data_IF_827896260501
#
_entry.id   IF_827896260501
#
_cell.length_a   1.000
_cell.length_b   1.000
_cell.length_c   1.000
_cell.angle_alpha   90.00
_cell.angle_beta   90.00
_cell.angle_gamma   90.00
#
_symmetry.space_group_name_H-M   'P 1'
#
loop_
_entity.id
_entity.type
_entity.pdbx_description
1 polymer ?
#
# COMPACT_ATOMS: atom_id res chain seq x y z
N UNK A 1 39.05 12.66 14.43
CA UNK A 1 38.07 11.58 14.05
C UNK A 1 37.82 12.34 12.33
N UNK A 2 38.02 11.56 11.35
CA UNK A 2 37.86 11.92 10.39
C UNK A 2 36.34 12.13 10.15
N UNK A 3 35.13 12.43 9.46
CA UNK A 3 34.13 12.34 9.35
C UNK A 3 33.37 11.49 8.76
N UNK A 4 32.62 10.64 8.76
CA UNK A 4 32.49 9.75 7.70
C UNK A 4 32.28 10.37 6.06
N UNK A 5 31.60 11.39 6.24
CA UNK A 5 31.39 12.30 4.98
C UNK A 5 32.65 12.36 4.10
N UNK A 6 33.91 12.72 4.82
CA UNK A 6 35.07 13.09 4.57
C UNK A 6 35.89 11.14 3.72
N UNK A 7 35.54 10.02 4.39
CA UNK A 7 35.69 8.99 4.06
C UNK A 7 34.71 8.41 2.50
N UNK A 8 33.55 9.38 2.43
CA UNK A 8 32.65 8.61 1.20
C UNK A 8 32.80 9.66 0.26
N UNK A 9 33.34 11.13 0.53
CA UNK A 9 33.84 12.12 -0.83
C UNK A 9 35.15 11.41 -1.36
N UNK A 10 36.18 10.28 -1.16
CA UNK A 10 37.04 10.24 -1.70
C UNK A 10 37.35 9.46 -2.98
N UNK A 11 36.13 8.61 -3.18
CA UNK A 11 36.41 7.13 -4.17
C UNK A 11 34.60 6.56 -4.62
N UNK A 12 33.65 7.05 -3.80
CA UNK A 12 32.44 6.18 -3.98
C UNK A 12 31.80 6.19 -5.02
N UNK A 13 31.61 5.33 -6.03
CA UNK A 13 30.73 5.36 -6.89
C UNK A 13 29.37 5.51 -6.52
N UNK A 14 28.61 6.05 -7.42
CA UNK A 14 27.57 6.81 -7.53
C UNK A 14 26.13 5.39 -7.06
N UNK A 15 26.90 4.22 -7.28
CA UNK A 15 25.42 3.33 -6.64
C UNK A 15 25.71 3.65 -5.06
N UNK A 16 27.50 3.19 -4.76
CA UNK A 16 27.26 3.22 -3.23
C UNK A 16 26.65 4.85 -2.79
N UNK A 17 26.38 5.71 -2.79
CA UNK A 17 25.90 6.88 -2.64
C UNK A 17 24.37 6.74 -2.47
N UNK A 18 23.76 6.00 -3.46
CA UNK A 18 22.15 5.19 -3.58
C UNK A 18 22.15 4.57 -1.64
N UNK A 19 23.08 3.77 -2.13
CA UNK A 19 22.24 2.69 -0.69
C UNK A 19 23.03 3.15 0.63
N UNK A 20 23.69 4.19 0.52
CA UNK A 20 24.28 4.89 2.08
C UNK A 20 22.74 5.68 2.42
N UNK A 21 22.28 6.67 1.35
CA UNK A 21 21.21 7.40 1.32
C UNK A 21 20.02 6.79 1.69
N UNK A 22 20.06 5.10 1.28
CA UNK A 22 18.64 4.33 2.06
C UNK A 22 19.02 3.92 3.63
N UNK A 23 20.43 3.68 3.29
CA UNK A 23 20.71 2.96 4.94
C UNK A 23 20.83 4.66 5.50
N UNK A 24 20.77 6.07 5.64
CA UNK A 24 20.66 6.89 6.31
C UNK A 24 19.45 7.27 6.58
N UNK A 25 18.93 7.08 5.99
CA UNK A 25 16.68 7.47 5.79
C UNK A 25 16.32 6.00 7.10
N UNK A 26 16.62 5.14 6.36
CA UNK A 26 16.51 4.12 7.43
C UNK A 26 16.35 3.84 8.79
N UNK A 27 17.32 4.90 9.20
CA UNK A 27 18.17 4.68 10.62
C UNK A 27 17.61 6.40 11.18
N UNK A 28 16.72 7.12 10.50
CA UNK A 28 16.10 8.38 10.78
C UNK A 28 17.57 9.16 11.21
N UNK A 29 18.53 9.26 10.35
CA UNK A 29 19.90 10.12 10.42
C UNK A 29 19.24 11.01 9.20
N UNK A 30 18.42 11.92 9.45
CA UNK A 30 18.47 12.46 7.96
C UNK A 30 19.14 13.77 7.71
N UNK A 31 19.90 14.02 8.54
CA UNK A 31 21.20 15.31 8.48
C UNK A 31 22.02 14.75 7.09
N UNK A 32 22.45 13.65 7.53
CA UNK A 32 23.68 12.74 7.18
C UNK A 32 22.69 12.25 5.60
N UNK A 33 21.27 12.14 5.44
CA UNK A 33 20.80 11.60 4.20
C UNK A 33 21.13 12.81 3.28
N UNK A 34 20.43 13.92 4.14
CA UNK A 34 20.82 15.02 3.22
C UNK A 34 21.76 15.42 2.44
N UNK A 35 22.85 15.46 3.59
CA UNK A 35 24.03 15.27 3.18
C UNK A 35 24.97 14.40 2.00
N UNK A 36 24.35 13.73 1.92
CA UNK A 36 24.34 12.66 0.71
C UNK A 36 24.04 12.89 -0.48
N UNK A 37 22.39 13.42 -0.67
CA UNK A 37 21.65 13.45 -1.37
C UNK A 37 22.73 15.27 -2.62
N UNK A 38 23.38 15.87 -1.53
CA UNK A 38 23.99 16.92 -2.12
C UNK A 38 25.36 16.49 -3.02
N UNK A 39 25.47 15.66 -2.34
CA UNK A 39 26.76 14.52 -3.05
C UNK A 39 26.43 14.01 -4.04
N UNK A 40 25.36 13.52 -4.30
CA UNK A 40 24.78 12.59 -5.32
C UNK A 40 24.61 14.29 -6.79
N UNK A 41 24.04 15.08 -6.06
CA UNK A 41 23.37 16.43 -6.98
C UNK A 41 25.25 16.94 -7.66
N UNK A 42 26.02 17.33 -6.58
CA UNK A 42 27.41 17.35 -6.83
C UNK A 42 28.41 16.60 -8.20
N UNK A 43 28.01 15.19 -8.04
CA UNK A 43 28.23 14.10 -8.72
C UNK A 43 27.77 14.22 -10.02
N UNK A 44 26.13 14.83 -10.61
CA UNK A 44 25.81 14.83 -11.56
C UNK A 44 25.63 15.75 -12.23
N UNK A 45 26.39 16.66 -11.89
CA UNK A 45 26.88 18.21 -12.81
C UNK A 45 26.00 19.02 -12.19
N UNK A 46 25.05 19.03 -10.71
CA UNK A 46 24.46 20.43 -9.91
C UNK A 46 22.85 20.55 -10.17
N UNK A 47 22.49 19.78 -11.45
CA UNK A 47 21.07 20.15 -11.51
C UNK A 47 20.47 18.29 -11.10
N UNK A 48 19.47 18.50 -9.83
CA UNK A 48 19.02 17.28 -9.17
C UNK A 48 18.14 16.40 -10.18
N UNK A 49 18.27 15.41 -10.32
CA UNK A 49 17.49 14.37 -11.17
C UNK A 49 16.09 14.49 -10.30
N UNK A 50 14.52 13.82 -11.49
CA UNK A 50 12.90 13.82 -10.51
C UNK A 50 13.63 13.02 -9.30
N UNK A 51 14.64 11.76 -9.67
CA UNK A 51 14.34 10.93 -8.13
C UNK A 51 15.27 11.48 -7.26
N UNK A 52 16.52 12.32 -7.05
CA UNK A 52 16.73 13.25 -6.25
C UNK A 52 15.68 14.41 -5.61
N UNK A 53 15.02 15.07 -6.56
CA UNK A 53 14.27 15.95 -6.02
C UNK A 53 12.97 15.37 -5.31
N UNK A 54 12.42 13.89 -5.71
CA UNK A 54 11.52 13.36 -4.57
C UNK A 54 12.16 12.46 -3.47
N UNK A 55 13.28 12.51 -3.85
CA UNK A 55 14.01 11.77 -1.79
C UNK A 55 14.12 13.17 -1.13
N UNK A 56 14.42 14.40 -1.73
CA UNK A 56 14.76 15.40 -1.13
C UNK A 56 13.46 15.52 -0.72
N UNK A 57 12.30 15.78 -0.96
CA UNK A 57 10.63 16.21 -0.45
C UNK A 57 10.52 14.98 0.18
N UNK A 58 10.53 13.80 0.51
CA UNK A 58 10.59 12.74 1.27
C UNK A 58 11.43 13.45 2.38
N UNK A 59 12.82 13.62 2.86
CA UNK A 59 13.57 14.20 3.23
C UNK A 59 13.15 15.22 4.27
N UNK A 60 12.50 16.38 3.82
CA UNK A 60 11.77 17.74 4.24
C UNK A 60 10.76 16.81 4.82
N UNK A 61 9.90 16.00 4.39
CA UNK A 61 8.62 15.65 5.06
C UNK A 61 8.82 15.16 6.42
N UNK A 62 9.83 13.84 6.43
CA UNK A 62 9.96 13.07 7.07
C UNK A 62 10.57 13.69 8.34
N UNK A 63 11.80 15.11 8.01
CA UNK A 63 12.49 15.57 9.18
C UNK A 63 11.62 16.84 9.86
N UNK A 64 9.83 16.90 9.35
CA UNK A 64 9.09 17.51 9.63
C UNK A 64 8.84 18.68 9.25
N UNK A 65 10.24 19.30 8.74
CA UNK A 65 10.06 21.06 8.42
C UNK A 65 8.94 21.90 7.51
N UNK A 66 8.31 20.42 6.61
CA UNK A 66 7.29 20.56 5.65
C UNK A 66 5.54 20.04 5.87
N UNK A 67 4.97 20.30 6.53
CA UNK A 67 4.06 19.38 6.58
C UNK A 67 3.17 19.06 5.63
N UNK A 68 3.02 17.67 5.09
CA UNK A 68 2.33 17.49 3.51
C UNK A 68 1.06 17.98 3.49
N UNK A 69 0.52 18.80 4.36
CA UNK A 69 -0.31 19.52 3.86
C UNK A 69 0.16 21.42 3.63
N UNK A 70 1.32 21.53 4.12
CA UNK A 70 1.71 22.76 3.01
C UNK A 70 2.86 22.87 2.54
N UNK A 71 2.56 21.71 1.69
CA UNK A 71 3.78 21.61 0.30
C UNK A 71 3.16 23.07 -0.84
N UNK A 72 4.30 23.21 -1.31
CA UNK A 72 4.09 24.65 -2.39
C UNK A 72 3.34 23.79 -3.25
N UNK A 73 2.69 24.65 -4.28
CA UNK A 73 2.20 24.12 -5.59
C UNK A 73 2.92 23.97 -6.78
N UNK A 74 4.44 23.76 -6.64
CA UNK A 74 4.96 23.32 -7.35
C UNK A 74 6.16 22.09 -6.95
N UNK A 75 5.27 21.59 -5.82
CA UNK A 75 6.14 20.54 -5.34
C UNK A 75 4.65 19.77 -5.24
N UNK A 76 3.85 19.86 -5.36
CA UNK A 76 2.57 19.45 -5.68
C UNK A 76 2.31 18.66 -7.51
N UNK A 77 2.83 20.02 -8.28
CA UNK A 77 2.66 19.91 -9.78
C UNK A 77 3.85 18.97 -9.92
N UNK A 78 5.21 19.24 -9.25
CA UNK A 78 6.27 17.87 -9.43
C UNK A 78 5.80 16.46 -8.84
N UNK A 79 5.34 16.19 -7.89
CA UNK A 79 4.68 15.04 -7.56
C UNK A 79 3.54 14.43 -8.86
N UNK A 80 2.86 15.21 -9.18
CA UNK A 80 1.43 14.87 -10.56
C UNK A 80 2.09 14.54 -11.47
N UNK A 81 3.38 15.12 -11.79
CA UNK A 81 4.19 14.89 -13.03
C UNK A 81 5.03 13.51 -12.90
N UNK A 82 5.07 13.32 -12.14
CA UNK A 82 6.42 12.32 -11.44
C UNK A 82 5.47 10.87 -11.46
N UNK A 83 4.30 10.99 -11.07
CA UNK A 83 3.61 9.76 -10.75
C UNK A 83 2.84 9.83 -12.10
N UNK A 84 2.47 11.06 -13.32
CA UNK A 84 2.13 10.98 -14.73
C UNK A 84 2.90 10.10 -15.34
N UNK A 85 3.93 10.26 -15.58
CA UNK A 85 5.82 9.83 -16.13
C UNK A 85 5.60 8.38 -15.76
N UNK A 86 5.67 7.85 -14.66
CA UNK A 86 5.19 6.71 -14.37
C UNK A 86 4.80 6.28 -13.08
N UNK A 87 3.31 6.14 -13.31
CA UNK A 87 2.29 5.13 -12.59
C UNK A 87 2.58 4.17 -11.70
N UNK A 88 3.57 3.71 -12.20
CA UNK A 88 3.71 2.12 -10.89
C UNK A 88 5.32 2.33 -10.54
N UNK A 89 6.58 3.40 -11.32
CA UNK A 89 7.85 3.57 -10.35
C UNK A 89 7.41 4.07 -9.15
N UNK A 90 6.73 4.99 -9.02
CA UNK A 90 6.36 6.39 -8.06
C UNK A 90 5.56 6.24 -6.87
N UNK A 91 5.81 5.15 -5.88
CA UNK A 91 4.55 4.64 -4.82
C UNK A 91 4.88 5.75 -3.75
N UNK A 92 6.13 6.32 -3.46
CA UNK A 92 6.42 7.33 -2.33
C UNK A 92 5.72 8.60 -2.95
N UNK A 93 5.75 9.24 -4.13
CA UNK A 93 4.60 10.27 -4.94
C UNK A 93 3.69 10.27 -4.59
N UNK A 94 2.87 8.97 -4.75
CA UNK A 94 1.41 8.71 -4.48
C UNK A 94 0.81 8.55 -2.99
N UNK A 95 2.27 8.20 -2.31
CA UNK A 95 1.89 8.68 -1.08
C UNK A 95 1.96 9.81 -0.34
N UNK A 96 2.97 10.29 -0.89
CA UNK A 96 2.77 12.08 -0.41
C UNK A 96 1.64 12.76 -0.90
N UNK A 97 1.31 12.94 -2.20
CA UNK A 97 -0.13 12.99 -2.37
C UNK A 97 -1.39 12.63 -1.67
N UNK A 98 -1.27 11.38 -1.24
CA UNK A 98 -2.77 10.98 -0.46
C UNK A 98 -2.39 11.90 0.86
N UNK A 99 -1.04 12.06 1.37
CA UNK A 99 -1.20 12.90 2.87
C UNK A 99 -1.35 13.94 2.59
N UNK A 100 -1.26 14.72 1.53
CA UNK A 100 -1.33 16.02 1.66
C UNK A 100 -2.70 16.14 1.11
N UNK A 101 -3.81 15.57 0.36
CA UNK A 101 -5.17 15.83 -0.11
C UNK A 101 -5.94 15.11 0.82
N UNK A 102 -5.68 14.51 2.06
CA UNK A 102 -6.79 13.38 2.83
C UNK A 102 -7.18 12.21 2.01
N UNK A 103 -6.51 12.08 0.79
CA UNK A 103 -7.46 11.25 -0.15
C UNK A 103 -6.53 10.32 -0.29
N UNK A 104 -7.31 8.68 -0.68
CA UNK A 104 -6.18 8.00 -1.28
C UNK A 104 -6.23 8.46 -2.96
N UNK A 105 -4.99 8.61 -3.17
CA UNK A 105 -4.64 8.90 -4.38
C UNK A 105 -4.78 8.30 -5.48
N UNK A 106 -5.49 8.69 -6.26
CA UNK A 106 -6.11 7.43 -7.44
C UNK A 106 -5.73 7.65 -8.60
N UNK A 107 -4.53 6.84 -8.57
CA UNK A 107 -4.04 6.59 -9.99
C UNK A 107 -3.51 5.09 -10.21
N UNK A 108 -4.51 4.30 -9.61
CA UNK A 108 -3.76 2.74 -9.47
C UNK A 108 -4.30 2.03 -10.94
N UNK A 109 -3.80 1.63 -11.96
CA UNK A 109 -4.35 1.17 -12.97
C UNK A 109 -4.53 -0.79 -12.40
N UNK A 110 -5.22 -1.31 -11.80
CA UNK A 110 -5.60 -2.57 -11.96
C UNK A 110 -6.61 -2.94 -12.60
N UNK A 111 -7.72 -2.17 -13.50
CA UNK A 111 -8.24 -2.13 -14.34
C UNK A 111 -7.57 -1.82 -15.72
N UNK A 112 -7.52 -3.06 -16.53
CA UNK A 112 -6.68 -3.27 -17.98
C UNK A 112 -7.42 -2.86 -19.04
N UNK A 113 -8.77 -1.96 -18.11
CA UNK A 113 -9.76 -2.01 -19.71
C UNK A 113 -10.48 -0.30 -18.93
N UNK A 114 -10.24 0.11 -18.95
CA UNK A 114 -11.01 1.66 -18.28
C UNK A 114 -10.71 2.75 -19.64
N UNK A 115 -11.26 2.44 -21.01
CA UNK A 115 -11.40 3.48 -21.71
C UNK A 115 -12.85 4.24 -20.85
N UNK A 116 -12.32 5.23 -20.16
CA UNK A 116 -12.90 6.42 -19.46
C UNK A 116 -12.04 7.91 -19.42
N UNK A 117 -13.04 9.00 -19.63
CA UNK A 117 -12.52 9.75 -19.95
C UNK A 117 -11.57 10.92 -19.29
N UNK A 118 -10.97 11.93 -19.92
CA UNK A 118 -9.99 13.02 -19.54
C UNK A 118 -10.82 13.57 -17.77
N UNK A 119 -9.90 13.85 -16.94
CA UNK A 119 -9.72 14.31 -16.06
C UNK A 119 -11.59 15.33 -15.20
N UNK A 120 -11.40 14.84 -13.91
CA UNK A 120 -12.73 15.33 -13.59
C UNK A 120 -11.92 15.53 -12.09
N UNK A 121 -11.60 16.94 -12.23
CA UNK A 121 -11.03 17.38 -10.67
C UNK A 121 -12.17 17.93 -9.89
N UNK A 122 -13.73 18.06 -10.61
CA UNK A 122 -14.63 18.43 -10.29
C UNK A 122 -16.27 17.78 -10.11
N UNK A 123 -15.47 16.26 -9.80
CA UNK A 123 -17.15 15.34 -9.75
C UNK A 123 -17.45 15.48 -7.90
N UNK A 124 -18.75 16.35 -7.69
CA UNK A 124 -19.77 16.78 -6.56
C UNK A 124 -19.55 15.15 -6.13
N UNK A 125 -19.19 14.81 -4.93
CA UNK A 125 -19.70 13.33 -4.14
C UNK A 125 -20.90 13.41 -4.63
N UNK A 126 -21.13 11.73 -5.71
CA UNK A 126 -22.56 11.56 -5.92
C UNK A 126 -22.41 9.80 -4.89
N UNK A 127 -23.38 10.49 -4.29
CA UNK A 127 -24.12 9.67 -3.12
C UNK A 127 -24.19 8.42 -3.76
N UNK A 128 -23.42 7.63 -3.86
CA UNK A 128 -23.65 5.98 -3.75
C UNK A 128 -22.48 5.42 -3.45
N UNK A 129 -21.95 5.56 -2.84
CA UNK A 129 -20.99 4.63 -2.18
C UNK A 129 -21.75 3.52 -1.77
N UNK A 130 -22.21 2.61 -3.04
CA UNK A 130 -22.26 1.33 -2.54
C UNK A 130 -21.42 0.29 -1.00
N UNK A 131 -22.25 0.47 0.09
CA UNK A 131 -21.56 0.04 0.89
C UNK A 131 -20.62 -1.14 -0.02
N UNK A 132 -19.08 -0.75 0.94
CA UNK A 132 -18.32 -1.98 -0.20
C UNK A 132 -18.95 -3.81 1.29
N UNK A 133 -19.08 -4.32 0.65
CA UNK A 133 -20.07 -5.54 0.83
C UNK A 133 -18.86 -6.15 2.45
N UNK A 134 -19.05 -5.80 3.92
CA UNK A 134 -19.25 -6.04 5.16
C UNK A 134 -18.70 -7.25 5.05
N UNK A 135 -17.62 -7.67 4.89
CA UNK A 135 -17.33 -9.43 5.20
C UNK A 135 -16.52 -9.27 6.38
N UNK A 136 -16.75 -10.41 7.43
CA UNK A 136 -15.99 -10.34 8.41
C UNK A 136 -15.72 -12.06 9.13
N UNK A 137 -14.47 -12.34 9.34
CA UNK A 137 -14.12 -13.38 9.72
C UNK A 137 -14.04 -13.59 11.21
N UNK A 138 -14.87 -13.91 12.11
CA UNK A 138 -14.32 -13.84 13.36
C UNK A 138 -14.20 -15.67 13.97
N UNK A 139 -12.87 -15.78 14.22
CA UNK A 139 -12.79 -16.91 14.70
C UNK A 139 -12.56 -17.25 16.44
N UNK A 140 -13.42 -18.18 17.14
CA UNK A 140 -13.16 -18.52 18.28
C UNK A 140 -12.98 -19.98 18.86
N UNK A 141 -11.23 -19.24 18.87
CA UNK A 141 -10.37 -20.64 19.41
C UNK A 141 -11.19 -21.23 20.45
N UNK A 142 -11.52 -21.27 21.55
CA UNK A 142 -12.28 -21.90 22.79
C UNK A 142 -13.62 -23.13 22.43
N UNK A 143 -14.21 -22.63 20.98
CA UNK A 143 -14.99 -23.45 20.59
C UNK A 143 -15.11 -24.02 19.77
N UNK A 144 -13.51 -23.69 18.79
CA UNK A 144 -13.38 -24.27 17.50
C UNK A 144 -14.55 -24.09 15.93
N UNK A 145 -14.95 -22.60 16.99
CA UNK A 145 -16.26 -22.61 15.75
C UNK A 145 -14.93 -21.05 15.12
N UNK A 146 -15.60 -20.91 13.81
CA UNK A 146 -15.70 -19.81 12.90
C UNK A 146 -16.81 -19.46 12.24
N UNK A 147 -16.96 -17.79 12.86
CA UNK A 147 -18.27 -17.21 12.19
C UNK A 147 -17.87 -16.26 11.53
N UNK A 148 -18.45 -16.60 10.34
CA UNK A 148 -18.61 -15.54 9.21
C UNK A 148 -20.29 -14.71 9.25
N UNK A 149 -19.69 -13.43 9.13
CA UNK A 149 -20.66 -13.00 8.60
C UNK A 149 -20.41 -11.64 7.28
N UNK A 150 -21.58 -11.80 6.56
CA UNK A 150 -21.67 -10.59 5.32
C UNK A 150 -22.58 -9.65 5.27
N UNK A 151 -22.84 -8.53 4.77
CA UNK A 151 -23.57 -7.84 4.36
C UNK A 151 -24.47 -7.68 2.86
N UNK A 152 -23.87 -8.90 2.18
CA UNK A 152 -24.80 -9.27 1.47
C UNK A 152 -24.88 -10.89 1.65
N UNK A 153 -25.83 -11.18 0.88
CA UNK A 153 -26.44 -12.86 0.84
C UNK A 153 -25.68 -13.25 -0.19
N UNK A 154 -24.95 -14.86 0.83
CA UNK A 154 -23.98 -15.55 0.13
C UNK A 154 -25.11 -17.09 -0.64
N UNK A 155 -24.31 -17.10 -1.75
CA UNK A 155 -24.86 -18.53 -2.64
C UNK A 155 -24.04 -19.95 -1.87
N UNK A 156 -22.78 -19.82 -1.87
CA UNK A 156 -21.80 -20.39 -1.60
C UNK A 156 -20.45 -20.31 -0.58
N UNK A 157 -20.22 -21.34 0.49
CA UNK A 157 -19.17 -20.92 1.30
C UNK A 157 -18.06 -21.86 0.51
N UNK A 158 -16.70 -21.72 0.70
CA UNK A 158 -15.30 -22.60 0.32
C UNK A 158 -14.27 -22.40 1.10
N UNK A 159 -13.34 -23.25 1.94
CA UNK A 159 -12.38 -23.10 2.41
C UNK A 159 -11.15 -24.11 2.31
N UNK A 160 -10.28 -23.01 2.05
CA UNK A 160 -8.77 -23.94 1.27
C UNK A 160 -7.66 -24.12 2.75
N UNK A 161 -7.14 -25.27 2.30
CA UNK A 161 -5.93 -25.37 3.04
C UNK A 161 -4.75 -24.70 2.76
N UNK A 162 -3.58 -24.36 3.32
CA UNK A 162 -2.14 -23.22 2.82
C UNK A 162 -1.56 -23.93 1.82
N UNK A 163 -2.02 -25.98 1.14
CA UNK A 163 -1.89 -26.22 -0.18
C UNK A 163 -2.46 -25.43 -1.17
N UNK A 164 -3.83 -25.19 -0.99
CA UNK A 164 -4.90 -24.92 -2.07
C UNK A 164 -5.85 -25.80 -2.23
N UNK A 165 -6.14 -26.98 -1.42
CA UNK A 165 -7.26 -27.73 -1.29
C UNK A 165 -8.54 -27.46 -0.85
N UNK A 166 -9.18 -27.79 -1.10
CA UNK A 166 -10.78 -27.38 -0.70
C UNK A 166 -10.84 -28.43 0.25
N UNK A 167 -10.97 -27.89 1.52
CA UNK A 167 -11.19 -28.33 2.68
C UNK A 167 -12.69 -28.66 3.40
N UNK A 168 -13.32 -27.48 2.66
CA UNK A 168 -15.26 -27.06 3.28
C UNK A 168 -15.26 -26.38 1.93
N UNK A 169 -17.22 -27.03 1.84
CA UNK A 169 -17.84 -26.54 0.77
C UNK A 169 -19.23 -26.58 1.38
N UNK A 170 -19.77 -25.61 1.52
CA UNK A 170 -21.45 -25.69 1.72
C UNK A 170 -22.31 -24.62 0.67
N UNK A 171 -23.24 -24.88 -0.10
CA UNK A 171 -24.43 -23.89 -0.33
C UNK A 171 -25.31 -23.16 0.60
N UNK A 172 -25.44 -21.89 0.57
CA UNK A 172 -25.73 -21.23 1.45
C UNK A 172 -27.34 -20.21 1.52
N UNK A 173 -27.47 -20.57 0.63
CA UNK A 173 -28.63 -20.19 0.09
C UNK A 173 -29.16 -19.00 0.04
N UNK A 174 -28.10 -17.83 0.03
CA UNK A 174 -28.40 -16.77 0.33
C UNK A 174 -28.52 -16.04 2.11
N UNK A 175 -27.84 -16.81 2.57
CA UNK A 175 -27.65 -16.41 3.86
C UNK A 175 -26.85 -15.27 4.05
N UNK A 176 -26.47 -14.91 5.45
CA UNK A 176 -25.35 -13.52 5.73
C UNK A 176 -24.72 -13.87 6.96
N UNK A 177 -25.28 -14.88 7.70
CA UNK A 177 -24.33 -15.31 9.24
C UNK A 177 -24.13 -16.80 8.78
N UNK A 178 -22.74 -17.49 9.18
CA UNK A 178 -22.78 -18.44 9.13
C UNK A 178 -21.56 -19.11 10.34
N UNK A 179 -21.76 -20.22 10.68
CA UNK A 179 -20.66 -21.21 11.45
C UNK A 179 -19.80 -22.35 10.69
N UNK A 180 -18.80 -22.56 10.99
CA UNK A 180 -18.18 -23.57 10.64
C UNK A 180 -17.46 -23.86 11.55
N UNK A 181 -17.74 -25.11 11.92
CA UNK A 181 -16.84 -26.23 13.23
C UNK A 181 -15.46 -26.64 12.51
N UNK A 182 -14.57 -26.20 13.29
CA UNK A 182 -13.00 -26.40 12.52
C UNK A 182 -13.01 -27.01 13.51
N UNK A 183 -13.19 -28.05 14.38
CA UNK A 183 -13.09 -29.27 15.22
C UNK A 183 -12.09 -30.51 14.54
N UNK A 184 -12.19 -30.29 13.36
CA UNK A 184 -12.05 -31.35 12.38
C UNK A 184 -11.18 -31.02 11.54
N UNK A 185 -10.25 -29.91 11.82
CA UNK A 185 -8.96 -29.68 10.90
C UNK A 185 -7.93 -29.18 11.20
N UNK A 186 -7.20 -29.46 10.91
CA UNK A 186 -5.79 -29.61 11.49
C UNK A 186 -5.31 -28.21 11.74
N UNK A 187 -4.34 -27.37 12.47
CA UNK A 187 -4.08 -26.47 12.93
C UNK A 187 -3.19 -26.11 11.88
N UNK A 188 -3.80 -24.36 11.33
CA UNK A 188 -3.03 -23.85 10.19
C UNK A 188 -3.69 -22.49 9.98
N UNK A 189 -3.07 -22.39 8.48
CA UNK A 189 -3.63 -20.80 7.98
C UNK A 189 -4.72 -21.64 6.95
N UNK A 190 -5.87 -21.14 7.26
CA UNK A 190 -7.09 -20.94 5.55
C UNK A 190 -7.38 -19.56 5.12
N UNK A 191 -8.07 -19.96 3.87
CA UNK A 191 -8.40 -19.21 2.97
C UNK A 191 -9.80 -19.39 2.90
N UNK A 192 -10.55 -18.34 3.17
CA UNK A 192 -12.15 -18.55 3.06
C UNK A 192 -12.67 -17.42 1.84
N UNK A 193 -13.74 -18.34 1.15
CA UNK A 193 -14.28 -17.70 -0.21
C UNK A 193 -15.63 -17.66 0.04
N UNK A 194 -16.26 -17.10 0.00
CA UNK A 194 -18.13 -16.57 0.41
C UNK A 194 -18.27 -16.05 -1.48
N UNK A 195 -19.23 -16.66 -2.04
CA UNK A 195 -19.65 -16.50 -3.41
C UNK A 195 -21.15 -15.75 -3.31
N UNK A 196 -21.23 -14.82 -3.78
CA UNK A 196 -22.70 -13.71 -3.97
C UNK A 196 -23.23 -13.20 -5.02
N UNK A 197 -23.48 -14.36 -6.13
CA UNK A 197 -23.56 -14.44 -8.19
C UNK A 197 -22.57 -14.41 -8.70
N UNK A 198 -21.95 -13.12 -9.00
CA UNK A 198 -20.64 -12.65 -9.49
C UNK A 198 -19.49 -12.24 -8.40
N UNK A 199 -19.84 -11.72 -6.98
CA UNK A 199 -18.89 -11.02 -6.56
C UNK A 199 -18.08 -12.56 -5.37
N UNK A 200 -16.79 -12.53 -5.23
CA UNK A 200 -16.19 -13.36 -4.79
C UNK A 200 -15.79 -12.18 -3.12
N UNK A 201 -15.94 -12.51 -2.06
CA UNK A 201 -15.96 -12.16 -0.70
C UNK A 201 -14.43 -13.03 -0.24
N UNK A 202 -13.36 -12.83 0.12
CA UNK A 202 -12.25 -13.95 0.49
C UNK A 202 -11.63 -12.82 1.78
N UNK A 203 -11.55 -14.08 2.81
CA UNK A 203 -10.29 -14.00 3.80
C UNK A 203 -9.63 -14.66 4.36
N UNK A 204 -9.11 -14.81 4.91
CA UNK A 204 -7.97 -15.76 5.93
C UNK A 204 -8.69 -16.22 7.68
N UNK A 205 -7.78 -17.15 8.22
CA UNK A 205 -8.21 -17.61 9.33
C UNK A 205 -7.25 -18.69 9.69
N UNK A 206 -6.49 -18.60 10.80
CA UNK A 206 -6.00 -19.37 11.84
C UNK A 206 -6.62 -20.08 12.51
N UNK A 207 -6.91 -21.31 12.50
CA UNK A 207 -6.63 -22.89 13.09
C UNK A 207 -6.11 -22.57 14.28
N UNK A 208 -5.90 -22.51 15.51
CA UNK A 208 -4.88 -22.87 16.55
C UNK A 208 -5.71 -23.78 17.13
N UNK A 209 -4.85 -25.22 17.03
CA UNK A 209 -5.59 -26.24 18.24
C UNK A 209 -4.53 -26.04 19.20
#
# INVERSE_FOLDING_TARGET
>A
MDSVLALVRRNTQQTELHWNLYYYMSKAMYAEADSIIDLIIAQGGGTPSAHTTLVQLQLSLLNAQVSPENMTPAQHALLEAMVEENPYGSPSAQALLSLAYHTPYKRVPWLRNDTLPEKRLDAPYSAAIQPAADWTIAPNPATSIVTISSTIALDELRMFNTNGDLVYRRNVNGGMLFQIETANFSAGLYHIQGYAGQEVLSGRVVVTR
#
